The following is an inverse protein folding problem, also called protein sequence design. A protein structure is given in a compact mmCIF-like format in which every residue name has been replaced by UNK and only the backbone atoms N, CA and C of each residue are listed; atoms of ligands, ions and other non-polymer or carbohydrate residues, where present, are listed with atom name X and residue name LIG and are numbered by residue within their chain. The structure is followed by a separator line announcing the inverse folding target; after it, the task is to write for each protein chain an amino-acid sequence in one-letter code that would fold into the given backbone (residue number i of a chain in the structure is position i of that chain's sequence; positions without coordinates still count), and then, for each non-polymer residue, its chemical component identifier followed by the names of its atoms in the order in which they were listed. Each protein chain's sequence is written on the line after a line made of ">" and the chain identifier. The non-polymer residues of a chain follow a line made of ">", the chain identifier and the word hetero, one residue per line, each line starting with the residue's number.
data_IF_116639790731
#
_entry.id   IF_116639790731
#
_cell.length_a   1.000
_cell.length_b   1.000
_cell.length_c   1.000
_cell.angle_alpha   90.00
_cell.angle_beta   90.00
_cell.angle_gamma   90.00
#
_symmetry.space_group_name_H-M   'P 1'
#
loop_
_entity.id
_entity.type
_entity.pdbx_description
1 polymer ?
#
# COMPACT_ATOMS: atom_id res chain seq x y z
N UNK A 1 4.08 0.23 -6.80
CA UNK A 1 4.98 0.05 -7.46
C UNK A 1 6.09 -0.45 -6.53
N UNK A 2 6.41 -1.89 -6.91
CA UNK A 2 7.66 -2.76 -6.01
C UNK A 2 8.78 -1.53 -5.96
N UNK A 3 9.89 -1.90 -5.04
CA UNK A 3 10.89 -1.60 -5.16
C UNK A 3 11.45 0.42 -4.86
N UNK A 4 10.48 0.84 -4.46
CA UNK A 4 10.86 2.19 -4.18
C UNK A 4 10.16 2.66 -2.92
N UNK A 5 11.13 1.63 -1.69
CA UNK A 5 10.67 1.97 -0.11
C UNK A 5 10.87 2.62 0.80
N UNK A 6 12.35 3.32 -0.18
CA UNK A 6 13.36 4.61 0.63
C UNK A 6 12.57 6.10 0.04
N UNK A 7 11.64 5.86 -1.05
CA UNK A 7 10.83 6.77 -1.38
C UNK A 7 9.68 7.05 -0.50
N UNK A 8 9.12 6.06 -0.78
CA UNK A 8 7.89 6.01 -0.27
C UNK A 8 7.78 6.26 1.50
N UNK A 9 9.11 5.79 2.67
CA UNK A 9 8.57 6.39 3.74
C UNK A 9 9.43 7.83 3.70
N UNK A 10 9.16 8.52 2.78
CA UNK A 10 9.43 10.33 2.89
C UNK A 10 7.68 10.52 3.32
N UNK A 11 6.64 9.45 3.11
CA UNK A 11 5.26 9.80 2.87
C UNK A 11 4.48 9.49 4.39
N UNK A 12 5.55 8.94 5.26
CA UNK A 12 5.19 8.78 6.49
C UNK A 12 5.23 9.98 7.80
N UNK A 13 4.08 9.79 8.10
CA UNK A 13 4.14 10.98 8.79
C UNK A 13 4.37 10.60 10.79
N UNK A 14 3.71 9.06 10.53
CA UNK A 14 3.76 8.46 12.05
C UNK A 14 3.40 6.80 11.94
N UNK A 15 4.07 6.29 12.79
CA UNK A 15 4.21 4.84 12.90
C UNK A 15 3.50 4.11 14.33
N UNK A 16 3.47 3.51 14.45
CA UNK A 16 3.41 3.03 15.49
C UNK A 16 2.72 1.38 15.46
N UNK A 17 3.26 0.62 16.31
CA UNK A 17 2.62 -0.55 16.66
C UNK A 17 1.60 -1.07 17.80
N UNK A 18 -0.10 -1.27 16.99
CA UNK A 18 -1.07 -1.59 17.88
C UNK A 18 -1.58 -2.81 18.18
N UNK A 19 -0.51 -3.86 18.11
CA UNK A 19 -0.95 -5.28 18.29
C UNK A 19 0.30 -6.45 18.12
N UNK A 20 0.77 -7.30 18.53
CA UNK A 20 1.40 -8.26 18.54
C UNK A 20 2.91 -8.37 18.54
N UNK A 21 3.40 -7.08 19.12
CA UNK A 21 4.99 -6.56 19.45
C UNK A 21 5.72 -6.91 19.28
N UNK A 22 5.76 -8.19 19.69
CA UNK A 22 6.64 -9.69 19.71
C UNK A 22 7.10 -10.00 18.26
N UNK A 23 6.10 -9.90 17.31
CA UNK A 23 6.10 -9.97 15.89
C UNK A 23 7.19 -8.90 15.26
N UNK A 24 7.94 -7.99 15.93
CA UNK A 24 8.43 -6.78 15.25
C UNK A 24 7.94 -6.31 14.07
N UNK A 25 8.54 -6.07 12.58
CA UNK A 25 8.48 -5.78 11.80
C UNK A 25 6.85 -6.46 10.74
N UNK A 26 6.74 -7.56 11.40
CA UNK A 26 5.48 -8.06 11.17
C UNK A 26 4.22 -7.76 12.40
N UNK A 27 4.52 -7.24 12.82
CA UNK A 27 3.21 -6.34 14.22
C UNK A 27 2.36 -5.44 14.07
N UNK A 28 0.90 -5.57 13.91
CA UNK A 28 -0.01 -4.48 13.58
C UNK A 28 0.42 -3.61 13.47
N UNK A 29 0.64 -2.72 12.30
CA UNK A 29 1.10 -1.01 12.52
C UNK A 29 -0.10 0.04 12.55
N UNK A 30 -0.37 0.81 13.03
CA UNK A 30 -1.03 2.41 12.81
C UNK A 30 -0.10 3.01 12.22
N UNK A 31 -0.28 3.48 10.67
CA UNK A 31 0.28 4.68 9.97
C UNK A 31 0.02 5.66 9.18
N UNK A 32 0.34 6.88 9.76
CA UNK A 32 -0.29 7.73 8.98
C UNK A 32 0.32 8.52 7.85
N UNK A 33 -0.10 8.96 7.17
CA UNK A 33 0.64 9.19 5.76
C UNK A 33 -0.40 9.92 5.11
N UNK A 34 0.98 10.73 4.31
CA UNK A 34 0.38 11.84 3.44
C UNK A 34 0.70 11.72 2.16
N UNK A 35 0.43 11.92 1.05
CA UNK A 35 0.56 11.90 -0.09
C UNK A 35 0.98 10.94 -0.57
N UNK A 36 0.86 9.54 -0.50
CA UNK A 36 1.37 8.44 -0.90
C UNK A 36 0.35 7.98 -2.70
N UNK A 37 1.35 7.56 -3.34
CA UNK A 37 0.75 7.71 -4.60
C UNK A 37 0.31 6.03 -4.88
N UNK A 38 -0.60 5.48 -5.03
CA UNK A 38 -1.70 4.37 -5.49
C UNK A 38 -2.21 4.41 -6.66
N UNK A 39 -2.54 3.57 -7.15
CA UNK A 39 -4.11 3.29 -8.40
C UNK A 39 -4.96 2.41 -7.93
N UNK A 40 -5.84 2.65 -8.72
CA UNK A 40 -6.95 1.99 -7.98
C UNK A 40 -6.93 0.27 -9.43
N UNK A 41 -6.53 -0.09 -8.65
CA UNK A 41 -6.24 -1.75 -8.78
C UNK A 41 -7.48 -2.33 -9.64
N UNK A 42 -8.44 -2.11 -8.20
CA UNK A 42 -10.14 -2.89 -8.64
C UNK A 42 -10.84 -1.85 -7.96
N UNK A 43 -11.78 -1.61 -8.63
CA UNK A 43 -13.30 -0.54 -8.13
C UNK A 43 -14.58 -1.17 -7.35
N UNK A 44 -15.31 -0.48 -6.71
CA UNK A 44 -16.70 -1.23 -6.16
C UNK A 44 -17.55 -1.72 -6.91
N UNK A 45 -17.17 -1.71 -8.75
CA UNK A 45 -18.03 -2.21 -9.42
C UNK A 45 -18.00 -3.38 -10.16
N UNK A 46 -16.82 -3.67 -9.76
CA UNK A 46 -16.24 -5.21 -10.31
C UNK A 46 -14.83 -4.97 -11.24
N UNK A 47 -14.40 -3.51 -11.76
CA UNK A 47 -13.56 -3.26 -12.53
C UNK A 47 -11.93 -3.66 -12.23
N UNK A 48 -11.07 -4.62 -13.04
CA UNK A 48 -9.69 -4.94 -12.58
C UNK A 48 -9.11 -4.28 -13.33
N UNK A 49 -7.93 -3.61 -13.38
CA UNK A 49 -6.76 -2.99 -14.47
C UNK A 49 -6.32 -3.88 -15.04
N UNK A 50 -5.82 -5.22 -14.11
CA UNK A 50 -5.01 -6.21 -14.96
C UNK A 50 -5.79 -6.95 -15.64
N UNK A 51 -7.31 -7.59 -15.82
CA UNK A 51 -7.89 -8.00 -16.83
C UNK A 51 -8.04 -6.86 -17.90
N UNK A 52 -8.27 -6.11 -17.19
CA UNK A 52 -8.23 -4.86 -18.90
C UNK A 52 -6.73 -4.67 -19.53
N UNK A 53 -5.73 -4.45 -18.94
CA UNK A 53 -4.11 -4.54 -19.07
C UNK A 53 -4.03 -5.78 -19.95
N UNK A 54 -4.68 -7.13 -19.94
CA UNK A 54 -4.41 -8.12 -20.97
C UNK A 54 -5.62 -8.31 -21.95
N UNK A 55 -6.53 -7.94 -22.46
CA UNK A 55 -7.16 -7.30 -23.38
C UNK A 55 -6.64 -6.84 -24.22
N UNK A 56 -5.51 -6.87 -24.65
CA UNK A 56 -4.93 -5.95 -25.65
C UNK A 56 -4.80 -7.07 -26.94
N UNK A 57 -5.89 -7.29 -27.50
CA UNK A 57 -5.62 -8.09 -28.89
C UNK A 57 -5.60 -6.89 -30.01
#
# INVERSE_FOLDING_TARGET
>A
MGGISAYLSTKVKDIKIIAYSDLEAEAVHEIVIEDLPLFVAYDIYGGDIFESALLVE
#
